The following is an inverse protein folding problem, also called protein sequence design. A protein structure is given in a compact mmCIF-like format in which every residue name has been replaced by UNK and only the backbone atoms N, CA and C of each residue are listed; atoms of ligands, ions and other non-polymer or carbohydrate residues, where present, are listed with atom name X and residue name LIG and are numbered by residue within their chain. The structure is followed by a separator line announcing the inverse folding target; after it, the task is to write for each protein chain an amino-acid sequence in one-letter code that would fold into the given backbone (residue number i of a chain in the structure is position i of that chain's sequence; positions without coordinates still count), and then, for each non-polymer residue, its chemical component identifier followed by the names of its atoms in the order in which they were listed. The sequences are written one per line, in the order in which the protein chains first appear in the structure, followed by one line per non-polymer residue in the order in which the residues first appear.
data_IF_268803418566
#
_entry.id   IF_268803418566
#
_cell.length_a   1.000
_cell.length_b   1.000
_cell.length_c   1.000
_cell.angle_alpha   90.00
_cell.angle_beta   90.00
_cell.angle_gamma   90.00
#
_symmetry.space_group_name_H-M   'P 1'
#
loop_
_entity.id
_entity.type
_entity.pdbx_description
1 polymer ?
#
# COMPACT_ATOMS: atom_id res chain seq x y z
N UNK A 1 -20.51 2.67 -39.64
CA UNK A 1 -19.54 2.77 -38.36
C UNK A 1 -18.97 4.33 -38.55
N UNK A 2 -17.80 5.00 -39.42
CA UNK A 2 -17.33 6.04 -39.66
C UNK A 2 -17.93 7.15 -39.33
N UNK A 3 -19.20 7.16 -40.63
CA UNK A 3 -19.90 8.15 -41.35
C UNK A 3 -20.54 8.51 -39.54
N UNK A 4 -21.05 7.44 -38.61
CA UNK A 4 -22.11 7.10 -37.67
C UNK A 4 -20.99 8.00 -36.71
N UNK A 5 -19.65 7.71 -36.67
CA UNK A 5 -18.97 8.02 -35.33
C UNK A 5 -18.86 9.80 -35.31
N UNK A 6 -18.62 10.47 -36.81
CA UNK A 6 -18.27 11.13 -37.34
C UNK A 6 -19.64 12.28 -36.85
N UNK A 7 -21.11 11.38 -37.48
CA UNK A 7 -21.85 12.52 -36.59
C UNK A 7 -21.79 12.54 -35.44
N UNK A 8 -22.12 11.43 -34.52
CA UNK A 8 -21.81 11.48 -32.96
C UNK A 8 -20.93 12.23 -32.28
N UNK A 9 -19.87 12.59 -32.82
CA UNK A 9 -18.98 13.86 -33.02
C UNK A 9 -19.32 15.28 -32.67
N UNK A 10 -19.29 15.60 -34.38
CA UNK A 10 -20.10 16.67 -34.41
C UNK A 10 -21.38 16.71 -33.82
N UNK A 11 -22.12 16.29 -33.37
CA UNK A 11 -23.42 16.37 -32.25
C UNK A 11 -22.86 16.57 -31.15
N UNK A 12 -21.87 15.95 -30.19
CA UNK A 12 -21.36 16.55 -29.44
C UNK A 12 -20.60 17.59 -28.70
N UNK A 13 -19.83 17.80 -30.80
CA UNK A 13 -19.12 19.11 -30.18
C UNK A 13 -19.95 20.18 -30.20
N UNK A 14 -21.13 20.16 -30.97
CA UNK A 14 -22.32 21.33 -31.24
C UNK A 14 -23.14 21.72 -29.93
N UNK A 15 -23.48 20.59 -29.18
CA UNK A 15 -24.04 21.03 -27.91
C UNK A 15 -22.83 21.42 -26.67
N UNK A 16 -21.78 21.03 -26.92
CA UNK A 16 -20.54 21.02 -25.54
C UNK A 16 -19.23 22.29 -26.37
N UNK A 17 -19.79 23.43 -27.07
CA UNK A 17 -18.50 24.03 -27.67
C UNK A 17 -17.47 23.99 -26.60
N UNK A 18 -17.67 24.56 -25.33
CA UNK A 18 -16.58 24.69 -24.28
C UNK A 18 -15.47 23.59 -23.88
N UNK A 19 -16.26 22.36 -24.13
CA UNK A 19 -15.13 21.10 -24.03
C UNK A 19 -15.41 20.36 -25.51
N UNK A 20 -15.63 20.79 -26.47
CA UNK A 20 -15.11 19.99 -27.81
C UNK A 20 -13.93 19.37 -27.58
N UNK A 21 -14.26 18.18 -28.19
CA UNK A 21 -13.39 17.51 -28.19
C UNK A 21 -12.35 17.67 -29.88
N UNK A 22 -10.47 17.58 -29.18
CA UNK A 22 -10.00 18.11 -30.21
C UNK A 22 -9.92 17.19 -31.60
N UNK A 23 -9.24 18.01 -32.23
CA UNK A 23 -9.06 17.13 -33.90
C UNK A 23 -8.19 15.59 -33.84
N UNK A 24 -6.87 16.00 -32.73
CA UNK A 24 -6.28 14.82 -32.43
C UNK A 24 -6.80 13.56 -32.00
N UNK A 25 -7.80 13.70 -31.37
CA UNK A 25 -8.80 12.21 -30.54
C UNK A 25 -10.05 12.16 -31.80
N UNK A 26 -10.39 13.71 -32.19
CA UNK A 26 -11.59 12.86 -33.62
C UNK A 26 -10.53 12.11 -34.19
N UNK A 27 -9.67 12.12 -34.57
CA UNK A 27 -8.68 11.23 -35.66
C UNK A 27 -8.95 9.81 -35.35
N UNK A 28 -8.41 9.84 -34.08
CA UNK A 28 -8.32 8.58 -33.43
C UNK A 28 -9.71 7.39 -33.11
N UNK A 29 -10.77 8.24 -32.69
CA UNK A 29 -11.87 8.06 -32.74
C UNK A 29 -12.63 7.56 -34.05
N UNK A 30 -12.21 8.09 -34.75
CA UNK A 30 -12.56 7.35 -36.77
C UNK A 30 -11.71 6.22 -36.94
N UNK A 31 -10.79 6.17 -36.41
CA UNK A 31 -10.05 4.83 -36.21
C UNK A 31 -11.13 4.08 -35.72
N UNK A 32 -11.85 4.27 -34.75
CA UNK A 32 -12.10 3.23 -33.76
C UNK A 32 -11.12 3.05 -32.35
N UNK A 33 -10.31 4.00 -32.27
CA UNK A 33 -9.24 4.02 -31.15
C UNK A 33 -9.61 4.89 -30.22
N UNK A 34 -9.77 4.46 -28.82
CA UNK A 34 -9.69 5.04 -27.76
C UNK A 34 -9.03 5.70 -26.25
N UNK A 35 -9.01 6.47 -25.81
CA UNK A 35 -8.78 6.26 -24.35
C UNK A 35 -9.29 6.46 -23.22
N UNK A 36 -9.17 5.92 -22.23
CA UNK A 36 -9.81 6.10 -20.58
C UNK A 36 -8.68 5.99 -19.68
N UNK A 37 -8.32 7.59 -18.86
CA UNK A 37 -7.75 7.50 -17.84
C UNK A 37 -8.14 8.80 -17.10
N UNK A 38 -8.21 8.76 -15.93
CA UNK A 38 -8.37 10.21 -15.07
C UNK A 38 -8.12 11.57 -15.59
N UNK A 39 -6.93 11.52 -16.11
CA UNK A 39 -6.61 13.05 -17.30
C UNK A 39 -7.40 13.23 -17.77
N UNK A 40 -8.56 12.81 -18.00
CA UNK A 40 -9.60 13.31 -19.67
C UNK A 40 -10.72 13.75 -18.87
N UNK A 41 -11.62 14.49 -18.98
CA UNK A 41 -13.16 15.41 -18.72
C UNK A 41 -13.79 14.28 -18.83
N UNK A 42 -14.62 14.38 -17.54
CA UNK A 42 -15.38 12.89 -17.21
C UNK A 42 -17.17 13.20 -18.76
N UNK A 43 -17.10 14.41 -19.16
CA UNK A 43 -17.68 14.16 -20.37
C UNK A 43 -17.16 13.17 -21.53
N UNK A 44 -15.68 13.34 -21.97
CA UNK A 44 -15.17 12.64 -22.72
C UNK A 44 -14.77 11.28 -22.43
N UNK A 45 -14.79 10.86 -21.42
CA UNK A 45 -14.78 9.43 -21.44
C UNK A 45 -16.18 8.81 -21.18
N UNK A 46 -17.62 9.38 -20.84
CA UNK A 46 -18.96 8.76 -20.90
C UNK A 46 -18.86 8.68 -22.73
N UNK A 47 -18.33 9.83 -23.49
CA UNK A 47 -18.25 9.47 -24.40
C UNK A 47 -17.57 8.63 -25.12
N UNK A 48 -16.37 8.44 -25.04
CA UNK A 48 -15.55 7.18 -25.74
C UNK A 48 -16.64 5.96 -25.05
N UNK A 49 -16.65 5.72 -23.91
CA UNK A 49 -17.78 4.95 -22.81
C UNK A 49 -18.97 4.34 -23.90
N UNK A 50 -19.81 5.66 -24.32
CA UNK A 50 -20.98 5.32 -25.36
C UNK A 50 -20.64 4.25 -26.48
N UNK A 51 -19.49 5.19 -27.04
CA UNK A 51 -19.04 4.92 -28.19
C UNK A 51 -18.42 3.50 -28.18
N UNK A 52 -17.81 2.41 -27.10
CA UNK A 52 -17.49 1.27 -27.10
C UNK A 52 -18.63 0.40 -26.55
N UNK A 53 -19.34 1.26 -26.12
CA UNK A 53 -20.67 -0.07 -25.88
C UNK A 53 -21.72 -0.04 -26.97
N UNK A 54 -21.34 0.67 -28.20
CA UNK A 54 -22.48 0.61 -29.05
C UNK A 54 -21.39 -0.11 -30.35
N UNK A 55 -20.26 -0.54 -30.30
CA UNK A 55 -19.07 -1.58 -31.07
C UNK A 55 -18.74 -0.60 -31.60
N UNK A 56 -18.94 0.83 -31.98
CA UNK A 56 -18.12 1.65 -32.66
C UNK A 56 -16.52 2.01 -32.72
N UNK A 57 -16.19 1.69 -31.33
CA UNK A 57 -14.88 1.57 -31.39
C UNK A 57 -14.10 0.38 -30.59
N UNK A 58 -13.27 0.31 -31.70
CA UNK A 58 -12.72 -1.32 -31.38
C UNK A 58 -11.91 -2.00 -30.48
N UNK A 59 -10.81 -0.52 -29.94
CA UNK A 59 -9.96 -0.42 -29.16
C UNK A 59 -10.09 0.27 -28.25
N UNK A 60 -9.46 -0.06 -27.14
CA UNK A 60 -9.22 1.23 -26.12
C UNK A 60 -8.31 1.18 -25.02
N UNK A 61 -7.64 2.13 -25.12
CA UNK A 61 -6.30 2.21 -23.90
C UNK A 61 -6.48 3.02 -22.75
N UNK A 62 -6.84 2.12 -21.78
CA UNK A 62 -7.49 1.84 -20.20
C UNK A 62 -6.14 1.90 -19.11
N UNK A 63 -6.10 2.85 -17.86
CA UNK A 63 -5.48 2.96 -17.23
C UNK A 63 -6.43 1.89 -16.22
N UNK A 64 -5.62 1.25 -15.07
CA UNK A 64 -6.12 0.71 -13.89
C UNK A 64 -7.71 0.89 -13.35
N UNK A 65 -7.40 2.15 -13.32
CA UNK A 65 -9.14 2.33 -12.78
C UNK A 65 -10.65 2.07 -13.35
N UNK A 66 -9.77 1.52 -14.59
CA UNK A 66 -11.26 1.01 -15.55
C UNK A 66 -11.75 -0.55 -15.29
N UNK A 67 -11.21 -1.15 -14.47
CA UNK A 67 -11.23 -2.44 -14.33
C UNK A 67 -12.09 -2.09 -12.77
N UNK A 68 -12.23 -1.01 -11.66
CA UNK A 68 -12.76 -0.92 -10.99
C UNK A 68 -14.55 -0.41 -10.75
N UNK A 69 -14.74 0.25 -12.31
CA UNK A 69 -15.44 0.66 -12.10
C UNK A 69 -17.06 1.27 -13.15
N UNK A 70 -16.47 0.45 -14.10
CA UNK A 70 -17.31 0.84 -15.63
C UNK A 70 -17.51 -0.59 -16.39
N UNK A 71 -19.43 -0.52 -16.20
CA UNK A 71 -19.70 -1.60 -17.35
C UNK A 71 -19.08 -0.95 -19.20
N UNK A 72 -17.69 -1.47 -19.23
CA UNK A 72 -17.51 -1.71 -20.80
C UNK A 72 -16.23 -3.10 -20.95
N UNK A 73 -16.92 -4.09 -21.22
CA UNK A 73 -16.63 -5.67 -21.12
C UNK A 73 -16.77 -5.70 -22.68
N UNK A 74 -14.81 -6.52 -22.86
CA UNK A 74 -14.26 -6.28 -24.18
C UNK A 74 -14.63 -8.15 -24.24
N UNK A 75 -14.31 -8.45 -25.25
CA UNK A 75 -13.90 -9.94 -25.88
C UNK A 75 -12.50 -10.43 -25.48
N UNK A 76 -11.52 -9.67 -25.73
CA UNK A 76 -9.93 -9.74 -25.26
C UNK A 76 -9.68 -7.98 -25.04
N UNK A 77 -8.92 -8.45 -23.21
CA UNK A 77 -8.26 -7.70 -22.57
C UNK A 77 -6.71 -7.65 -22.58
N UNK A 78 -5.66 -7.04 -22.87
CA UNK A 78 -4.33 -7.10 -23.25
C UNK A 78 -3.98 -6.08 -21.94
N UNK A 79 -2.73 -6.79 -21.20
CA UNK A 79 -2.39 -6.33 -20.13
C UNK A 79 -0.60 -5.70 -20.52
N UNK A 80 -0.38 -4.42 -20.63
CA UNK A 80 0.94 -4.17 -21.50
C UNK A 80 2.14 -3.98 -20.38
N UNK A 81 2.02 -4.31 -19.16
CA UNK A 81 2.88 -4.26 -18.52
C UNK A 81 2.49 -5.08 -16.66
N UNK A 82 3.27 -5.61 -16.28
CA UNK A 82 3.18 -6.26 -15.06
C UNK A 82 3.69 -5.39 -13.94
N UNK A 83 4.57 -4.69 -13.89
CA UNK A 83 4.55 -3.63 -13.15
C UNK A 83 4.24 -2.63 -13.09
N UNK A 84 3.80 -1.99 -11.68
CA UNK A 84 3.17 -0.44 -11.15
C UNK A 84 3.80 0.35 -10.34
N UNK A 85 4.45 1.30 -10.87
CA UNK A 85 4.75 2.78 -9.94
C UNK A 85 3.45 2.84 -8.95
N UNK A 86 3.88 2.53 -7.61
CA UNK A 86 2.94 2.74 -6.41
C UNK A 86 4.33 4.23 -5.86
N UNK A 87 3.22 4.44 -4.80
CA UNK A 87 3.80 5.53 -3.83
C UNK A 87 5.29 4.60 -2.90
N UNK A 88 5.50 3.89 -3.01
CA UNK A 88 6.61 3.10 -2.85
C UNK A 88 7.99 2.56 -3.42
N UNK A 89 7.59 3.05 -4.82
CA UNK A 89 8.48 2.81 -5.97
C UNK A 89 7.58 1.61 -7.17
N UNK A 90 8.35 1.22 -7.80
CA UNK A 90 8.51 0.25 -8.62
C UNK A 90 7.69 -1.37 -8.18
N UNK A 91 6.88 -1.46 -8.07
CA UNK A 91 6.47 -2.96 -7.56
C UNK A 91 5.05 -4.06 -8.66
N UNK A 92 5.45 -4.94 -8.68
CA UNK A 92 4.36 -6.16 -9.58
C UNK A 92 3.01 -5.53 -8.75
N UNK A 93 2.26 -6.05 -10.16
CA UNK A 93 0.85 -5.58 -10.28
C UNK A 93 -0.09 -7.13 -8.91
N UNK A 94 -0.79 -6.75 -7.85
CA UNK A 94 -1.43 -7.77 -7.55
C UNK A 94 -2.08 -8.64 -8.29
N UNK A 95 -2.48 -10.06 -7.78
CA UNK A 95 -2.91 -10.78 -8.36
C UNK A 95 -4.48 -10.24 -8.65
N UNK A 96 -5.09 -9.59 -7.15
CA UNK A 96 -6.53 -8.74 -7.28
C UNK A 96 -6.40 -8.01 -8.65
N UNK A 97 -5.79 -7.29 -8.35
CA UNK A 97 -5.44 -5.93 -9.60
C UNK A 97 -5.76 -6.99 -11.33
N UNK A 98 -5.09 -7.63 -11.41
CA UNK A 98 -4.83 -8.63 -13.04
C UNK A 98 -5.93 -9.39 -12.78
N UNK A 99 -6.88 -10.13 -12.00
CA UNK A 99 -7.94 -10.65 -12.61
C UNK A 99 -9.17 -9.57 -12.77
N UNK A 100 -8.99 -8.50 -11.81
CA UNK A 100 -10.09 -7.87 -12.31
C UNK A 100 -10.12 -6.88 -13.60
N UNK A 101 -8.84 -6.70 -13.72
CA UNK A 101 -8.52 -6.18 -15.44
C UNK A 101 -8.83 -7.55 -16.29
N UNK A 102 -8.48 -8.57 -15.88
CA UNK A 102 -8.61 -9.89 -16.97
C UNK A 102 -10.27 -10.37 -17.16
N UNK A 103 -10.87 -9.79 -16.07
CA UNK A 103 -12.25 -10.29 -15.93
C UNK A 103 -13.41 -8.97 -16.77
N UNK A 104 -12.65 -8.70 -16.86
CA UNK A 104 -13.33 -7.54 -18.60
C UNK A 104 -13.07 -8.53 -19.40
N UNK A 105 -12.60 -9.05 -20.05
CA UNK A 105 -12.45 -9.87 -21.21
C UNK A 105 -13.95 -11.41 -21.33
N UNK A 106 -14.35 -11.08 -22.00
CA UNK A 106 -15.40 -12.25 -22.57
C UNK A 106 -16.84 -11.29 -22.05
N UNK A 107 -17.64 -11.07 -23.32
CA UNK A 107 -19.31 -10.16 -23.21
C UNK A 107 -19.96 -11.39 -23.05
N UNK A 108 -21.03 -11.12 -21.80
CA UNK A 108 -21.63 -12.65 -21.09
C UNK A 108 -23.54 -12.53 -22.52
N UNK A 109 -23.10 -13.35 -23.11
CA UNK A 109 -24.42 -13.56 -24.25
C UNK A 109 -24.05 -13.16 -25.77
N UNK A 110 -22.79 -12.87 -25.71
CA UNK A 110 -22.13 -12.52 -26.86
C UNK A 110 -20.65 -13.57 -27.19
N UNK A 111 -19.76 -13.37 -26.28
CA UNK A 111 -18.45 -14.34 -26.53
C UNK A 111 -19.02 -15.94 -25.63
N UNK A 112 -18.17 -16.95 -26.33
CA UNK A 112 -18.33 -18.11 -25.61
C UNK A 112 -17.40 -18.09 -24.31
N UNK A 113 -15.80 -17.44 -24.63
CA UNK A 113 -14.87 -17.70 -23.93
C UNK A 113 -14.53 -15.98 -23.46
N UNK A 114 -13.63 -15.13 -22.70
CA UNK A 114 -12.95 -14.39 -22.75
C UNK A 114 -11.30 -14.67 -23.12
N UNK A 115 -11.24 -13.83 -23.31
CA UNK A 115 -9.41 -14.00 -23.67
C UNK A 115 -8.16 -12.57 -22.78
N UNK A 116 -7.42 -12.93 -22.35
CA UNK A 116 -6.46 -12.26 -21.31
C UNK A 116 -5.25 -12.57 -22.03
N UNK A 117 -4.47 -11.44 -22.99
CA UNK A 117 -2.86 -11.07 -23.05
C UNK A 117 -2.12 -10.51 -22.43
N UNK A 118 -0.90 -11.17 -21.69
CA UNK A 118 -0.09 -10.37 -20.97
C UNK A 118 1.30 -10.45 -21.96
N UNK A 119 1.38 -8.87 -21.97
CA UNK A 119 2.94 -8.37 -23.11
C UNK A 119 3.85 -9.05 -22.16
N UNK A 120 4.64 -9.31 -22.31
CA UNK A 120 5.84 -9.88 -21.51
C UNK A 120 6.82 -8.27 -22.42
N UNK A 121 7.68 -8.10 -21.60
CA UNK A 121 8.51 -6.59 -21.84
C UNK A 121 10.10 -7.01 -21.43
N UNK A 122 10.68 -5.82 -21.51
CA UNK A 122 12.53 -6.27 -21.22
C UNK A 122 12.59 -6.85 -19.57
N UNK A 123 12.18 -5.83 -19.18
CA UNK A 123 11.97 -6.07 -17.65
C UNK A 123 11.55 -6.84 -16.96
N UNK A 124 10.00 -7.97 -17.96
CA UNK A 124 8.48 -8.63 -17.31
C UNK A 124 8.79 -9.85 -17.78
N UNK A 125 9.12 -11.17 -17.44
CA UNK A 125 9.31 -12.20 -17.79
C UNK A 125 7.69 -12.56 -17.34
N UNK A 126 7.35 -14.45 -18.55
CA UNK A 126 6.62 -15.07 -18.25
C UNK A 126 6.59 -15.41 -16.69
N UNK A 127 8.10 -16.00 -16.00
CA UNK A 127 8.12 -16.07 -14.77
C UNK A 127 7.29 -15.10 -13.81
N UNK A 128 7.27 -14.00 -13.69
CA UNK A 128 6.64 -12.91 -13.31
C UNK A 128 5.31 -12.52 -13.22
N UNK A 129 5.03 -13.46 -14.51
CA UNK A 129 3.18 -13.62 -14.98
C UNK A 129 2.64 -14.84 -14.01
N UNK A 130 3.66 -15.52 -14.14
CA UNK A 130 3.10 -16.73 -13.20
C UNK A 130 2.99 -16.63 -11.85
N UNK A 131 3.80 -15.95 -11.29
CA UNK A 131 4.04 -15.74 -9.84
C UNK A 131 3.03 -14.29 -9.63
N UNK A 132 2.47 -13.71 -10.48
CA UNK A 132 0.97 -13.06 -10.58
C UNK A 132 -0.35 -13.85 -10.18
N UNK A 133 0.00 -14.81 -11.53
CA UNK A 133 -1.43 -15.34 -11.32
C UNK A 133 -1.66 -16.30 -10.17
N UNK A 134 -0.27 -17.10 -10.27
CA UNK A 134 -0.26 -18.28 -8.81
C UNK A 134 -1.06 -17.73 -7.50
N UNK A 135 0.22 -16.26 -7.53
CA UNK A 135 -0.36 -15.92 -6.00
C UNK A 135 -1.10 -15.63 -5.41
N UNK A 136 -1.96 -16.13 -3.91
CA UNK A 136 -2.84 -15.60 -3.44
C UNK A 136 -3.55 -14.09 -3.12
N UNK A 137 -4.90 -14.35 -3.16
CA UNK A 137 -5.53 -12.95 -3.55
C UNK A 137 -5.40 -12.09 -2.06
N UNK A 138 -4.54 -10.96 -1.84
CA UNK A 138 -4.06 -10.55 -0.62
C UNK A 138 -5.82 -9.93 0.15
N UNK A 139 -5.81 -10.38 1.57
CA UNK A 139 -6.94 -10.45 2.38
C UNK A 139 -7.18 -8.73 1.78
N UNK A 140 -8.28 -7.88 2.32
CA UNK A 140 -8.76 -6.48 2.46
C UNK A 140 -8.11 -6.26 3.95
N UNK A 141 -7.10 -5.42 3.89
CA UNK A 141 -6.69 -4.85 5.16
C UNK A 141 -7.43 -3.48 5.59
N UNK A 142 -8.08 -3.12 6.46
CA UNK A 142 -8.04 -1.85 7.00
C UNK A 142 -7.17 -0.70 6.62
N UNK A 143 -7.28 0.48 5.90
CA UNK A 143 -6.80 1.93 5.78
C UNK A 143 -7.34 2.75 6.73
N UNK A 144 -8.10 1.92 7.89
CA UNK A 144 -8.59 3.16 8.97
C UNK A 144 -6.94 3.97 9.51
N UNK A 145 -7.44 5.28 9.18
CA UNK A 145 -6.23 5.94 10.10
C UNK A 145 -6.52 7.12 10.64
N UNK A 146 -6.68 7.30 11.91
CA UNK A 146 -7.60 8.61 13.25
C UNK A 146 -7.02 9.79 12.40
N UNK A 147 -7.69 10.61 12.10
CA UNK A 147 -7.67 12.17 11.86
C UNK A 147 -8.36 13.08 12.82
N UNK A 148 -7.98 14.27 12.98
CA UNK A 148 -8.28 15.02 13.76
C UNK A 148 -9.79 15.50 13.23
N UNK A 149 -10.21 15.91 12.20
CA UNK A 149 -11.28 15.84 11.60
C UNK A 149 -12.37 14.91 11.87
N UNK A 150 -12.04 13.48 11.87
CA UNK A 150 -12.95 12.20 12.15
C UNK A 150 -13.03 12.26 13.81
N UNK A 151 -12.21 12.80 14.76
CA UNK A 151 -11.77 12.89 16.24
C UNK A 151 -12.76 14.07 16.35
N UNK A 152 -13.33 15.35 16.26
CA UNK A 152 -14.29 16.53 15.74
C UNK A 152 -15.60 16.08 15.30
N UNK A 153 -15.59 15.41 14.49
CA UNK A 153 -16.80 14.88 13.83
C UNK A 153 -17.51 13.58 15.26
N UNK A 154 -16.58 12.84 15.27
CA UNK A 154 -17.27 11.69 16.23
C UNK A 154 -17.87 12.89 17.41
N UNK A 155 -17.44 12.92 18.05
CA UNK A 155 -17.30 14.60 19.70
C UNK A 155 -18.51 15.21 18.80
N UNK A 156 -18.83 15.74 18.13
CA UNK A 156 -19.94 16.66 17.83
C UNK A 156 -21.24 15.44 17.34
N UNK A 157 -21.26 14.42 16.86
CA UNK A 157 -22.10 14.01 16.92
C UNK A 157 -22.62 12.50 18.00
N UNK A 158 -21.97 13.15 18.86
CA UNK A 158 -21.68 12.31 20.56
C UNK A 158 -22.18 13.77 21.22
N UNK A 159 -22.78 14.55 21.02
CA UNK A 159 -23.11 15.93 21.67
C UNK A 159 -21.72 15.68 23.17
N UNK A 160 -20.79 15.97 22.76
CA UNK A 160 -19.62 15.72 23.59
C UNK A 160 -19.61 14.48 24.18
N UNK A 161 -19.83 13.44 23.96
CA UNK A 161 -19.59 11.86 24.91
C UNK A 161 -18.65 11.70 23.83
N UNK A 162 -17.38 11.69 24.82
CA UNK A 162 -16.33 10.55 24.48
C UNK A 162 -16.70 8.82 24.52
N UNK A 163 -17.44 7.99 25.39
CA UNK A 163 -18.03 7.27 25.09
C UNK A 163 -18.38 6.59 23.46
N UNK A 164 -19.78 7.48 22.70
CA UNK A 164 -20.16 7.52 21.90
C UNK A 164 -19.11 6.97 20.57
N UNK A 165 -17.97 8.14 20.24
CA UNK A 165 -16.61 7.82 19.75
C UNK A 165 -16.25 6.65 19.71
N UNK A 166 -15.28 6.60 21.41
CA UNK A 166 -14.95 5.17 21.37
C UNK A 166 -15.79 3.83 20.87
N UNK A 167 -16.97 3.89 20.98
CA UNK A 167 -17.89 2.53 20.70
C UNK A 167 -17.58 3.06 19.09
N UNK A 168 -17.73 3.60 18.71
CA UNK A 168 -17.67 3.88 16.91
C UNK A 168 -16.23 3.18 16.38
N UNK A 169 -15.36 3.65 17.30
CA UNK A 169 -14.08 3.35 16.77
C UNK A 169 -13.93 2.00 17.31
N UNK A 170 -14.34 1.35 18.02
CA UNK A 170 -14.12 -0.24 18.60
C UNK A 170 -14.91 -0.98 17.17
N UNK A 171 -16.05 -0.44 17.06
CA UNK A 171 -16.50 -1.36 15.69
C UNK A 171 -16.06 -1.05 14.40
N UNK A 172 -15.23 -0.23 14.04
CA UNK A 172 -13.96 -0.50 12.93
C UNK A 172 -13.29 -1.72 12.58
N UNK A 173 -13.01 -1.38 10.89
CA UNK A 173 -12.52 -2.80 10.85
C UNK A 173 -11.20 -2.85 11.18
N UNK A 174 -10.50 -1.65 11.24
CA UNK A 174 -9.22 -1.75 12.43
C UNK A 174 -8.43 -2.84 13.24
N UNK A 175 -9.93 -2.03 13.91
CA UNK A 175 -9.97 -2.80 15.63
C UNK A 175 -10.59 -4.53 15.56
N UNK A 176 -11.62 -4.64 14.55
CA UNK A 176 -11.34 -6.16 14.49
C UNK A 176 -10.25 -6.85 14.09
N UNK A 177 -9.61 -6.10 12.93
CA UNK A 177 -8.54 -6.92 12.42
C UNK A 177 -7.00 -6.94 13.48
N UNK A 178 -7.09 -5.99 14.40
CA UNK A 178 -6.22 -6.73 15.61
C UNK A 178 -6.87 -7.57 16.69
N UNK A 179 -7.96 -7.35 17.02
CA UNK A 179 -8.63 -8.61 17.55
C UNK A 179 -8.44 -9.54 17.18
N UNK A 180 -8.66 -9.78 15.90
CA UNK A 180 -8.44 -11.53 15.21
C UNK A 180 -6.97 -11.72 15.25
N UNK A 181 -6.05 -10.85 15.76
CA UNK A 181 -4.49 -11.14 15.19
C UNK A 181 -4.13 -11.79 16.80
N UNK A 182 -4.61 -10.72 17.50
CA UNK A 182 -4.75 -10.97 19.12
C UNK A 182 -4.84 -12.23 19.35
N UNK A 183 -6.15 -12.96 19.15
CA UNK A 183 -6.61 -13.88 19.07
C UNK A 183 -5.88 -15.09 18.53
N UNK A 184 -5.17 -14.88 17.06
CA UNK A 184 -4.51 -15.64 16.57
C UNK A 184 -2.92 -16.39 17.17
N UNK A 185 -2.55 -14.92 17.97
CA UNK A 185 -1.20 -15.03 18.77
C UNK A 185 -1.63 -15.47 19.86
N UNK A 186 -2.95 -15.40 20.76
CA UNK A 186 -3.15 -16.09 22.06
C UNK A 186 -3.06 -17.76 22.33
N UNK A 187 -3.80 -18.21 21.02
CA UNK A 187 -3.54 -19.62 20.50
C UNK A 187 -2.41 -20.17 19.70
N UNK A 188 -1.55 -19.33 19.31
CA UNK A 188 -0.29 -20.01 19.11
C UNK A 188 0.18 -20.41 20.26
N UNK A 189 0.46 -19.21 21.65
CA UNK A 189 0.93 -19.04 22.59
C UNK A 189 0.71 -20.46 23.24
N UNK A 190 -0.81 -20.90 23.31
CA UNK A 190 -1.51 -21.59 24.30
C UNK A 190 -1.06 -23.30 23.57
N UNK A 191 -0.82 -23.03 22.40
CA UNK A 191 -0.32 -24.14 21.78
C UNK A 191 1.21 -24.28 21.54
N UNK A 192 2.13 -23.74 22.29
CA UNK A 192 3.72 -24.16 21.78
C UNK A 192 4.07 -23.77 23.34
N UNK A 193 3.29 -22.87 24.13
CA UNK A 193 4.19 -23.02 25.54
C UNK A 193 4.89 -21.69 25.72
N UNK A 194 6.25 -22.24 27.24
CA UNK A 194 7.41 -21.42 26.72
C UNK A 194 8.38 -21.39 25.76
N UNK A 195 8.36 -22.04 24.73
CA UNK A 195 9.33 -22.66 23.91
C UNK A 195 8.83 -20.66 22.97
N UNK A 196 7.49 -20.28 22.96
CA UNK A 196 7.21 -19.45 22.05
C UNK A 196 7.66 -18.01 22.44
N UNK A 197 7.82 -17.74 23.73
CA UNK A 197 8.86 -16.32 24.66
C UNK A 197 9.78 -16.57 24.03
N UNK A 198 10.92 -17.42 24.10
CA UNK A 198 12.15 -17.67 23.83
C UNK A 198 12.26 -17.53 22.18
N UNK A 199 11.70 -17.86 21.24
CA UNK A 199 11.43 -18.07 19.89
C UNK A 199 11.24 -16.37 19.46
N UNK A 200 10.50 -16.05 20.12
CA UNK A 200 9.87 -14.32 20.28
C UNK A 200 10.80 -13.18 20.63
N UNK A 201 11.39 -13.64 21.36
CA UNK A 201 12.88 -12.67 21.93
C UNK A 201 13.61 -13.01 21.11
N UNK A 202 14.05 -14.36 20.63
CA UNK A 202 15.62 -14.71 19.67
C UNK A 202 14.82 -14.00 18.12
N UNK A 203 13.89 -13.67 18.18
CA UNK A 203 13.23 -13.63 16.69
C UNK A 203 13.28 -12.01 16.39
N UNK A 204 13.06 -11.52 17.81
CA UNK A 204 12.92 -10.37 17.62
C UNK A 204 14.14 -9.48 18.19
N UNK A 205 15.42 -10.25 19.02
CA UNK A 205 16.27 -9.60 18.87
C UNK A 205 17.38 -9.68 17.16
N UNK A 206 17.23 -11.24 16.12
CA UNK A 206 17.42 -11.28 14.93
C UNK A 206 17.32 -10.21 14.22
N UNK A 207 15.82 -9.62 14.36
CA UNK A 207 15.52 -8.40 13.22
C UNK A 207 16.01 -7.58 13.57
N UNK A 208 16.02 -7.06 15.42
CA UNK A 208 16.46 -6.25 15.70
C UNK A 208 18.12 -5.69 14.96
N UNK A 209 18.96 -7.04 14.76
CA UNK A 209 20.17 -7.21 14.70
C UNK A 209 20.17 -6.68 13.35
N UNK A 210 19.14 -7.37 12.10
CA UNK A 210 19.43 -6.91 10.88
C UNK A 210 19.11 -5.76 10.25
N UNK A 211 18.23 -5.35 10.95
CA UNK A 211 17.91 -3.86 10.66
C UNK A 211 18.93 -3.04 11.01
N UNK A 212 19.22 -3.10 12.36
CA UNK A 212 20.63 -1.86 12.90
C UNK A 212 22.24 -2.56 11.60
N UNK A 213 21.92 -4.34 11.19
CA UNK A 213 23.12 -4.37 10.29
C UNK A 213 22.41 -3.28 8.89
N UNK A 214 21.52 -3.64 8.24
CA UNK A 214 21.45 -2.89 7.90
C UNK A 214 21.80 -1.32 7.15
N UNK A 215 21.18 -0.54 8.24
CA UNK A 215 21.79 1.22 8.52
C UNK A 215 22.81 0.90 9.06
N UNK A 216 23.62 0.67 9.53
CA UNK A 216 24.75 0.33 9.58
C UNK A 216 25.97 0.22 8.51
N UNK A 217 25.20 -0.45 7.31
CA UNK A 217 25.75 -0.67 5.76
C UNK A 217 25.55 0.57 5.02
N UNK A 218 24.56 0.66 5.41
CA UNK A 218 23.88 2.14 4.72
C UNK A 218 25.08 3.15 4.74
N UNK A 219 25.53 3.27 6.07
CA UNK A 219 26.19 4.30 6.66
C UNK A 219 27.69 4.06 6.06
N UNK A 220 27.90 3.16 5.98
CA UNK A 220 29.30 2.72 5.44
C UNK A 220 29.47 3.05 3.94
N UNK A 221 28.42 2.94 3.04
CA UNK A 221 28.15 3.59 1.78
C UNK A 221 28.64 4.96 1.92
N UNK A 222 28.37 5.73 3.01
CA UNK A 222 28.05 7.38 2.68
C UNK A 222 28.93 7.78 3.83
N UNK A 223 30.29 6.79 3.93
CA UNK A 223 30.98 7.50 4.61
C UNK A 223 32.48 7.74 4.18
N UNK A 224 33.35 9.03 4.31
CA UNK A 224 34.78 9.29 4.47
C UNK A 224 35.66 8.54 4.84
N UNK A 225 36.88 8.42 4.48
CA UNK A 225 37.63 7.10 4.77
C UNK A 225 38.31 7.05 6.60
N UNK A 226 38.35 8.23 7.02
CA UNK A 226 38.59 8.33 8.74
C UNK A 226 37.40 7.51 9.18
N UNK A 227 36.01 7.93 9.28
CA UNK A 227 35.28 7.24 9.95
C UNK A 227 34.99 5.37 9.21
N UNK A 228 35.21 5.54 7.99
CA UNK A 228 35.09 4.11 7.66
C UNK A 228 35.48 2.71 8.35
N UNK A 229 36.85 3.11 8.71
CA UNK A 229 37.14 1.86 9.75
C UNK A 229 36.46 1.63 10.86
N UNK A 230 36.25 2.67 11.29
CA UNK A 230 35.16 2.62 12.81
C UNK A 230 34.12 2.18 13.14
N UNK A 231 33.18 1.90 11.31
CA UNK A 231 32.01 1.65 11.34
C UNK A 231 32.00 0.35 10.64
N UNK A 232 33.29 -0.20 10.43
CA UNK A 232 33.92 -1.53 9.72
C UNK A 232 34.17 -2.56 10.82
N UNK A 233 34.44 -2.21 11.56
CA UNK A 233 34.76 -2.91 12.85
C UNK A 233 33.29 -2.76 13.59
N UNK A 234 32.24 -2.23 13.39
CA UNK A 234 31.47 -2.31 13.91
C UNK A 234 30.22 -3.33 13.42
N UNK A 235 30.69 -3.44 12.28
CA UNK A 235 29.61 -4.67 11.21
C UNK A 235 30.77 -5.80 11.52
N UNK A 236 31.75 -5.82 11.92
CA UNK A 236 32.67 -7.14 12.46
C UNK A 236 32.30 -7.41 13.48
N UNK A 237 31.94 -6.49 14.65
CA UNK A 237 31.61 -7.44 15.94
C UNK A 237 30.05 -7.63 15.62
N UNK A 238 28.97 -6.87 14.82
CA UNK A 238 27.75 -7.31 14.94
C UNK A 238 27.71 -8.61 13.94
N UNK A 239 28.45 -9.11 13.14
CA UNK A 239 28.51 -10.24 12.60
C UNK A 239 29.03 -11.68 13.59
N UNK A 240 29.81 -11.30 14.44
CA UNK A 240 30.69 -12.29 15.36
C UNK A 240 29.60 -12.47 16.33
N UNK A 241 28.80 -13.79 16.12
CA UNK A 241 27.53 -14.10 17.26
C UNK A 241 28.44 -14.14 18.82
N UNK A 242 29.58 -15.08 19.21
CA UNK A 242 30.08 -14.82 20.51
C UNK A 242 30.47 -13.82 20.96
N UNK A 243 31.36 -12.68 19.58
CA UNK A 243 32.33 -11.26 20.59
C UNK A 243 30.51 -10.45 21.26
N UNK A 244 29.27 -10.53 20.27
CA UNK A 244 27.95 -9.99 20.69
C UNK A 244 28.02 -10.74 22.10
N UNK A 245 27.54 -12.01 22.19
CA UNK A 245 27.59 -13.01 23.86
C UNK A 245 28.60 -11.94 25.02
N UNK A 246 29.66 -11.51 24.53
CA UNK A 246 30.52 -11.03 26.21
C UNK A 246 30.19 -9.87 25.90
N UNK A 247 30.09 -9.08 24.73
CA UNK A 247 29.73 -7.70 24.94
C UNK A 247 28.12 -7.30 25.96
N UNK A 248 26.99 -8.25 25.57
CA UNK A 248 25.55 -8.46 25.88
C UNK A 248 25.59 -8.35 27.30
N UNK A 249 26.86 -9.41 28.41
CA UNK A 249 26.90 -9.32 29.31
C UNK A 249 27.73 -7.74 30.29
N UNK A 250 27.98 -7.05 29.52
CA UNK A 250 28.74 -5.80 30.02
C UNK A 250 27.39 -5.00 29.61
N UNK A 251 26.62 -4.97 28.74
CA UNK A 251 25.14 -4.48 28.73
C UNK A 251 24.16 -4.53 29.18
N UNK A 252 24.20 -5.18 29.99
CA UNK A 252 22.98 -5.88 31.25
C UNK A 252 23.94 -5.02 32.45
N UNK A 253 24.79 -4.58 32.65
CA UNK A 253 25.94 -3.81 33.83
C UNK A 253 25.49 -2.31 33.14
N UNK A 254 25.47 -1.93 32.15
CA UNK A 254 24.99 -0.45 31.63
C UNK A 254 23.53 -0.08 32.06
N UNK A 255 22.57 -1.22 31.95
CA UNK A 255 20.96 -1.03 32.11
C UNK A 255 20.60 -1.18 33.49
N UNK A 256 21.73 -1.29 34.71
CA UNK A 256 21.34 -1.35 35.84
C UNK A 256 21.92 0.24 36.49
N UNK A 257 22.81 0.76 35.68
CA UNK A 257 23.66 2.10 35.81
C UNK A 257 22.39 2.76 35.32
N UNK A 258 21.70 2.94 34.17
CA UNK A 258 20.83 3.58 33.62
C UNK A 258 19.55 3.82 34.70
N UNK A 259 19.17 2.56 35.04
CA UNK A 259 17.77 2.45 35.79
C UNK A 259 18.44 3.22 37.48
N UNK A 260 19.38 3.22 38.06
CA UNK A 260 20.16 4.18 38.76
C UNK A 260 19.77 5.61 38.46
N UNK A 261 20.28 6.19 37.48
CA UNK A 261 20.24 7.45 36.89
C UNK A 261 18.49 7.74 36.99
N UNK A 262 17.84 6.75 36.84
CA UNK A 262 16.52 7.24 36.79
C UNK A 262 15.31 7.47 38.19
N UNK A 263 16.01 6.69 38.88
CA UNK A 263 15.86 6.86 40.72
C UNK A 263 16.36 7.93 40.86
N UNK A 264 17.33 8.48 40.45
CA UNK A 264 18.08 9.98 41.11
C UNK A 264 17.65 10.72 41.06
N UNK A 265 17.08 10.73 39.27
CA UNK A 265 16.06 11.91 38.76
C UNK A 265 14.89 12.17 39.34
N UNK A 266 13.86 11.09 39.79
CA UNK A 266 12.72 10.68 40.21
C UNK A 266 12.73 11.41 41.41
N UNK A 267 14.15 11.27 42.49
CA UNK A 267 14.39 11.63 43.99
C UNK A 267 14.29 13.10 43.57
N UNK A 268 15.14 13.75 42.85
CA UNK A 268 15.00 15.12 42.44
C UNK A 268 13.94 16.43 42.06
N UNK A 269 13.21 15.28 41.57
CA UNK A 269 11.71 15.96 40.96
C UNK A 269 10.69 15.84 42.37
N UNK A 270 10.72 14.69 43.21
CA UNK A 270 10.12 14.59 44.30
C UNK A 270 10.28 15.86 45.23
N UNK A 271 12.15 16.45 45.23
CA UNK A 271 12.51 17.24 46.48
C UNK A 271 12.26 18.61 45.17
N UNK A 272 12.08 18.47 44.45
CA UNK A 272 11.44 20.59 43.50
C UNK A 272 9.81 20.38 43.56
N UNK A 273 8.83 19.15 43.75
CA UNK A 273 7.77 19.31 43.49
C UNK A 273 7.68 19.77 45.44
N UNK A 274 8.34 19.50 46.52
CA UNK A 274 8.09 19.35 48.18
C UNK A 274 8.26 21.07 48.16
N UNK A 275 9.36 21.22 46.65
CA UNK A 275 10.01 22.86 47.68
C UNK A 275 9.18 23.76 46.67
N UNK A 276 7.89 23.63 45.63
CA UNK A 276 7.16 24.15 44.97
C UNK A 276 5.85 24.73 46.09
N UNK A 277 5.29 23.34 46.87
CA UNK A 277 4.32 23.13 48.31
C UNK A 277 4.82 24.42 48.85
N UNK A 278 6.04 24.83 49.55
CA UNK A 278 6.06 25.87 50.53
C UNK A 278 5.96 27.46 49.98
N UNK A 279 6.08 27.67 48.68
CA UNK A 279 5.39 28.70 48.32
C UNK A 279 4.20 28.93 47.45
N UNK A 280 2.91 28.48 48.14
CA UNK A 280 1.61 28.72 47.98
C UNK A 280 1.43 28.32 49.33
#
# INVERSE_FOLDING_TARGET
EVKEVASRITYFNNENEEIAIDSATIDRFLYGVGSHHAGQLPAHKAFAESLFRVELMKVVFATETLAAGINMPARTTVICSMAKRGKDGISLLDTANLLQMAGRAGRRGMDTDGTCVISATSFEGPDDAVSILTNEIKPVVSQFSPSYSLAINLIARGAGRLDVARNLVRKSFAMWEKQQIEESVESLKEMTGDVFNDVVESASHERFLDVLKTEVSELLVGCGPKKRTSYENIVEVLNNKQKLKRASKTYIGLKQIFELEGTTLNCLKKEAETLNCDLS
#
